data_IF_868035790106
#
_entry.id   IF_868035790106
#
_cell.length_a   1.000
_cell.length_b   1.000
_cell.length_c   1.000
_cell.angle_alpha   90.00
_cell.angle_beta   90.00
_cell.angle_gamma   90.00
#
_symmetry.space_group_name_H-M   'P 1'
#
loop_
_entity.id
_entity.type
_entity.pdbx_description
1 polymer ?
#
# COMPACT_ATOMS: atom_id res chain seq x y z
N UNK A 1 -24.89 -26.54 -23.84
CA UNK A 1 -25.11 -27.14 -22.99
C UNK A 1 -23.73 -27.46 -21.83
N UNK A 2 -23.33 -26.01 -21.65
CA UNK A 2 -22.30 -26.19 -20.80
C UNK A 2 -22.09 -27.15 -19.32
N UNK A 3 -21.38 -28.51 -19.69
CA UNK A 3 -21.29 -29.44 -18.39
C UNK A 3 -20.29 -28.47 -17.69
N UNK A 4 -20.77 -27.92 -16.65
CA UNK A 4 -19.85 -27.50 -15.64
C UNK A 4 -20.07 -28.49 -14.10
N UNK A 5 -19.25 -29.76 -14.93
CA UNK A 5 -18.88 -30.40 -14.26
C UNK A 5 -18.01 -29.98 -13.28
N UNK A 6 -18.58 -30.75 -11.94
CA UNK A 6 -18.22 -29.65 -10.33
C UNK A 6 -16.86 -29.78 -10.09
N UNK A 7 -16.25 -28.95 -10.27
CA UNK A 7 -14.91 -29.12 -10.09
C UNK A 7 -14.68 -29.71 -8.67
N UNK A 8 -13.85 -30.93 -8.23
CA UNK A 8 -13.67 -31.37 -7.35
C UNK A 8 -12.79 -30.14 -6.87
N UNK A 9 -14.02 -29.55 -5.88
CA UNK A 9 -13.40 -28.52 -4.55
C UNK A 9 -12.74 -28.95 -3.63
N UNK A 10 -11.89 -28.96 -3.72
CA UNK A 10 -10.58 -29.58 -3.23
C UNK A 10 -10.45 -28.84 -1.67
N UNK A 11 -10.37 -30.13 -0.40
CA UNK A 11 -10.55 -29.41 1.03
C UNK A 11 -9.54 -28.17 1.12
N UNK A 12 -10.21 -27.28 2.07
CA UNK A 12 -9.85 -26.57 2.56
C UNK A 12 -8.20 -26.81 3.23
N UNK A 13 -7.31 -25.92 3.68
CA UNK A 13 -5.77 -26.22 4.35
C UNK A 13 -6.37 -25.49 5.80
N UNK A 14 -5.26 -26.03 6.60
CA UNK A 14 -4.53 -25.00 7.07
C UNK A 14 -3.45 -24.35 6.41
N UNK A 15 -3.33 -23.03 7.69
CA UNK A 15 -2.21 -22.07 6.74
C UNK A 15 -0.62 -22.76 6.47
N UNK A 16 0.11 -24.11 7.51
CA UNK A 16 1.04 -24.29 7.34
C UNK A 16 0.65 -25.75 5.80
N UNK A 17 -0.26 -26.04 5.47
CA UNK A 17 -0.17 -27.32 4.76
C UNK A 17 -0.62 -26.41 3.49
N UNK A 18 -1.78 -25.23 3.16
CA UNK A 18 -1.46 -24.52 2.06
C UNK A 18 -0.28 -23.66 1.64
N UNK A 19 0.68 -23.34 2.30
CA UNK A 19 1.87 -23.06 1.83
C UNK A 19 2.79 -23.88 1.30
N UNK A 20 2.47 -25.16 1.73
CA UNK A 20 3.96 -26.30 1.22
C UNK A 20 2.89 -26.67 0.01
N UNK A 21 1.20 -26.76 -0.25
CA UNK A 21 0.78 -26.78 -1.18
C UNK A 21 0.77 -25.85 -2.56
N UNK A 22 0.83 -24.95 -2.37
CA UNK A 22 1.01 -23.81 -2.77
C UNK A 22 2.89 -23.86 -3.43
N UNK A 23 3.64 -24.05 -2.54
CA UNK A 23 5.37 -24.50 -3.10
C UNK A 23 4.91 -25.25 -3.57
N UNK A 24 4.68 -26.64 -4.09
CA UNK A 24 4.46 -27.71 -4.77
C UNK A 24 3.33 -27.34 -5.66
N UNK A 25 2.43 -26.79 -5.94
CA UNK A 25 1.88 -25.85 -7.31
C UNK A 25 2.72 -25.23 -8.16
N UNK A 26 3.48 -24.35 -7.56
CA UNK A 26 4.24 -23.68 -8.63
C UNK A 26 5.45 -24.62 -9.62
N UNK A 27 5.44 -25.67 -8.64
CA UNK A 27 6.58 -26.82 -9.31
C UNK A 27 6.09 -27.99 -10.18
N UNK A 28 4.75 -28.03 -10.18
CA UNK A 28 3.67 -28.96 -10.76
C UNK A 28 3.55 -28.23 -12.49
N UNK A 29 3.70 -29.62 -13.04
CA UNK A 29 3.38 -29.25 -14.83
C UNK A 29 1.92 -28.47 -14.78
N UNK A 30 0.89 -28.48 -14.14
CA UNK A 30 -0.58 -27.90 -14.03
C UNK A 30 -0.10 -26.37 -14.07
N UNK A 31 0.87 -25.72 -13.09
CA UNK A 31 1.22 -24.11 -13.13
C UNK A 31 2.05 -23.58 -14.40
N UNK A 32 2.87 -24.33 -14.99
CA UNK A 32 3.95 -24.31 -16.30
C UNK A 32 3.01 -24.78 -17.79
N UNK A 33 1.85 -25.08 -17.76
CA UNK A 33 0.77 -25.25 -18.68
C UNK A 33 0.13 -23.59 -18.78
N UNK A 34 0.04 -23.03 -17.70
CA UNK A 34 -1.33 -21.84 -17.74
C UNK A 34 -0.47 -20.79 -18.96
N UNK A 35 -1.40 -20.16 -19.13
CA UNK A 35 -1.35 -19.04 -20.16
C UNK A 35 0.05 -17.61 -19.50
N UNK A 36 -0.07 -17.82 -18.59
CA UNK A 36 0.79 -16.62 -17.83
C UNK A 36 1.73 -17.08 -17.04
N UNK A 37 2.38 -18.24 -17.15
CA UNK A 37 3.32 -18.61 -16.57
C UNK A 37 4.65 -18.47 -16.82
N UNK A 38 4.78 -17.58 -18.52
CA UNK A 38 6.00 -17.55 -18.79
C UNK A 38 6.43 -16.45 -17.69
N UNK A 39 5.71 -15.17 -17.01
CA UNK A 39 6.51 -14.52 -16.65
C UNK A 39 6.57 -14.76 -15.11
N UNK A 40 6.99 -15.84 -14.74
CA UNK A 40 6.66 -16.27 -13.51
C UNK A 40 7.66 -17.15 -13.30
N UNK A 41 7.99 -17.98 -14.57
CA UNK A 41 9.07 -19.27 -14.64
C UNK A 41 10.55 -18.94 -14.33
N UNK A 42 11.14 -18.02 -14.37
CA UNK A 42 11.98 -17.78 -14.16
C UNK A 42 12.18 -17.10 -12.43
N UNK A 43 11.63 -17.44 -11.74
CA UNK A 43 11.62 -17.15 -10.42
C UNK A 43 10.94 -18.31 -9.64
N UNK A 44 10.31 -19.41 -10.00
CA UNK A 44 10.18 -20.31 -9.65
C UNK A 44 10.59 -21.09 -8.18
N UNK A 45 12.16 -20.76 -7.48
CA UNK A 45 12.54 -20.65 -6.69
C UNK A 45 12.52 -20.05 -5.62
N UNK A 46 12.66 -18.94 -5.90
CA UNK A 46 12.64 -17.65 -5.05
C UNK A 46 11.06 -17.90 -3.95
N UNK A 47 10.40 -18.12 -5.47
CA UNK A 47 8.64 -17.95 -4.82
C UNK A 47 8.16 -19.38 -3.70
N UNK A 48 8.79 -20.71 -4.05
CA UNK A 48 8.98 -21.58 -3.42
C UNK A 48 9.64 -21.62 -2.14
N UNK A 49 10.60 -20.81 -2.05
CA UNK A 49 11.02 -20.40 -1.25
C UNK A 49 10.12 -19.13 -0.13
N UNK A 50 9.95 -18.71 -0.69
CA UNK A 50 8.97 -17.40 0.14
C UNK A 50 7.65 -17.60 0.31
N UNK A 51 7.15 -18.89 -0.30
CA UNK A 51 5.93 -19.54 0.32
C UNK A 51 6.08 -20.68 1.43
N UNK A 52 7.31 -21.41 1.51
CA UNK A 52 7.80 -22.30 2.49
C UNK A 52 8.22 -21.72 3.80
N UNK A 53 8.22 -20.26 3.85
CA UNK A 53 9.10 -19.05 5.12
C UNK A 53 7.68 -18.42 5.31
N UNK A 54 6.51 -18.84 5.00
CA UNK A 54 4.84 -18.54 5.82
C UNK A 54 4.76 -17.09 4.96
N UNK A 55 4.73 -17.17 3.60
CA UNK A 55 4.55 -16.26 2.94
C UNK A 55 3.41 -16.86 1.50
N UNK A 56 2.52 -16.90 1.63
CA UNK A 56 1.34 -17.96 0.44
C UNK A 56 0.92 -16.54 -0.78
N UNK A 57 2.34 -17.06 -1.85
CA UNK A 57 1.89 -16.13 -2.56
C UNK A 57 0.62 -16.38 -3.57
N UNK A 58 -0.19 -15.46 -4.09
CA UNK A 58 -1.43 -14.94 -4.68
C UNK A 58 -1.45 -14.69 -6.30
N UNK A 59 -0.12 -13.63 -5.92
CA UNK A 59 0.45 -12.79 -6.86
C UNK A 59 1.41 -12.05 -7.35
N UNK A 60 2.22 -12.23 -8.17
CA UNK A 60 3.57 -11.91 -8.12
C UNK A 60 4.15 -11.54 -9.96
N UNK A 61 4.47 -10.22 -10.18
CA UNK A 61 5.15 -9.60 -11.22
C UNK A 61 6.59 -9.21 -10.98
N UNK A 62 7.43 -9.22 -12.11
CA UNK A 62 9.26 -9.59 -12.20
C UNK A 62 8.55 -7.57 -12.99
N UNK A 63 9.93 -6.77 -12.24
CA UNK A 63 9.94 -5.49 -12.49
C UNK A 63 10.46 -5.57 -14.63
N UNK A 64 10.08 -5.12 -14.93
CA UNK A 64 10.70 -5.02 -16.32
C UNK A 64 10.88 -4.15 -17.26
N UNK A 65 11.44 -3.61 -18.08
CA UNK A 65 11.96 -2.15 -19.01
C UNK A 65 11.92 -3.24 -20.37
N UNK A 66 10.82 -3.14 -21.27
CA UNK A 66 10.79 -3.63 -22.32
C UNK A 66 10.48 -2.90 -23.39
N UNK A 67 10.73 -2.50 -24.59
CA UNK A 67 10.31 -1.63 -25.75
C UNK A 67 10.39 -2.77 -27.06
N UNK A 68 9.73 -2.32 -28.09
CA UNK A 68 9.48 -2.51 -29.35
C UNK A 68 9.39 -1.79 -30.08
N UNK A 69 8.58 -2.03 -31.99
CA UNK A 69 7.94 -1.49 -32.57
C UNK A 69 6.87 -2.98 -32.88
N UNK A 70 5.51 -1.84 -33.00
CA UNK A 70 4.28 -2.61 -33.68
C UNK A 70 4.45 -2.09 -34.92
N UNK A 71 4.42 -3.43 -35.36
CA UNK A 71 4.38 -3.22 -36.96
C UNK A 71 2.91 -2.71 -37.38
N UNK A 72 2.01 -3.19 -36.78
CA UNK A 72 0.95 -2.45 -37.20
C UNK A 72 0.01 -1.04 -37.24
N UNK A 73 0.52 -0.89 -36.08
CA UNK A 73 0.63 0.81 -35.83
C UNK A 73 1.83 1.42 -35.95
N UNK A 74 2.63 1.01 -36.53
CA UNK A 74 3.91 1.51 -37.11
C UNK A 74 4.48 2.53 -35.87
N UNK A 75 4.03 2.63 -34.32
CA UNK A 75 4.67 2.74 -33.44
C UNK A 75 5.44 2.11 -32.65
N UNK A 76 6.53 3.05 -31.92
CA UNK A 76 7.44 2.46 -30.84
C UNK A 76 6.51 2.25 -29.76
N UNK A 77 6.71 1.42 -29.11
CA UNK A 77 5.95 1.10 -27.81
C UNK A 77 7.33 0.30 -26.61
N UNK A 78 7.33 1.22 -25.21
CA UNK A 78 7.78 1.05 -24.34
C UNK A 78 7.20 0.90 -23.10
N UNK A 79 7.35 -0.83 -22.43
CA UNK A 79 6.45 -1.04 -21.22
C UNK A 79 7.41 -0.74 -20.13
N UNK A 80 7.52 0.29 -19.26
CA UNK A 80 7.78 -0.12 -17.61
C UNK A 80 7.01 -0.63 -16.17
N UNK A 81 7.67 -1.65 -16.24
CA UNK A 81 6.88 -2.40 -15.57
C UNK A 81 7.67 -2.17 -13.35
N UNK A 82 6.76 -2.47 -12.50
CA UNK A 82 7.37 -2.38 -11.15
C UNK A 82 7.66 -4.06 -10.86
N UNK A 83 8.52 -4.48 -10.04
CA UNK A 83 8.01 -5.63 -9.60
C UNK A 83 7.04 -5.63 -8.40
N UNK A 84 5.95 -6.48 -8.11
CA UNK A 84 5.46 -6.57 -7.03
C UNK A 84 5.31 -7.79 -6.48
N UNK A 85 4.89 -8.08 -5.38
CA UNK A 85 4.37 -9.47 -4.66
C UNK A 85 3.50 -9.23 -3.75
N UNK A 86 1.98 -10.40 -3.63
CA UNK A 86 0.84 -10.42 -2.82
C UNK A 86 0.66 -11.78 -2.66
N UNK A 87 0.76 -11.94 -1.15
CA UNK A 87 -0.10 -12.95 -0.77
C UNK A 87 0.30 -13.07 0.75
N UNK A 88 -0.70 -13.78 1.36
CA UNK A 88 -0.99 -14.45 2.80
C UNK A 88 -0.09 -14.66 3.74
N UNK A 89 -0.08 -13.82 5.58
CA UNK A 89 0.44 -14.41 5.81
C UNK A 89 -0.40 -14.29 7.43
N UNK A 90 0.02 -15.09 8.40
CA UNK A 90 -0.48 -15.45 9.65
C UNK A 90 -0.32 -13.95 10.47
N UNK A 91 -1.49 -13.25 10.92
CA UNK A 91 -2.02 -12.26 11.43
C UNK A 91 -1.05 -11.93 12.51
N UNK A 92 -0.33 -12.88 13.59
CA UNK A 92 0.68 -12.90 14.32
C UNK A 92 1.81 -12.19 13.68
N UNK A 93 2.51 -12.46 12.33
CA UNK A 93 3.50 -12.12 12.03
C UNK A 93 3.55 -10.86 10.97
N UNK A 94 2.40 -10.87 10.36
CA UNK A 94 2.18 -10.14 9.13
C UNK A 94 2.63 -8.73 9.72
N UNK A 95 2.33 -8.35 10.60
CA UNK A 95 2.77 -6.79 10.60
C UNK A 95 4.05 -6.62 11.50
N UNK A 96 4.66 -7.56 11.85
CA UNK A 96 5.93 -7.02 12.27
C UNK A 96 6.86 -7.34 11.16
N UNK A 97 6.80 -8.33 9.94
CA UNK A 97 6.87 -8.35 8.27
C UNK A 97 7.06 -6.95 8.12
N UNK A 98 5.57 -6.28 7.84
CA UNK A 98 5.60 -5.21 6.88
C UNK A 98 6.30 -4.10 7.69
N UNK A 99 6.20 -4.08 9.23
CA UNK A 99 7.41 -3.20 9.70
C UNK A 99 9.24 -3.19 9.04
N UNK A 100 9.09 -4.81 9.29
CA UNK A 100 10.71 -4.83 8.69
C UNK A 100 10.73 -4.69 7.47
N UNK A 101 9.90 -4.70 6.44
CA UNK A 101 10.24 -4.31 4.54
C UNK A 101 10.12 -2.92 4.85
N UNK A 102 9.62 -2.17 5.53
CA UNK A 102 9.31 -0.78 5.66
C UNK A 102 10.62 -0.03 6.30
N UNK A 103 11.21 -0.96 7.31
CA UNK A 103 12.31 0.19 7.90
C UNK A 103 14.08 -0.27 7.61
N UNK A 104 13.91 -1.21 6.54
CA UNK A 104 15.12 -1.95 6.26
C UNK A 104 14.98 -1.71 4.73
N UNK A 105 14.40 -1.72 4.11
CA UNK A 105 15.00 -1.91 2.49
C UNK A 105 13.90 -0.60 2.19
N UNK A 106 14.40 -0.57 0.73
CA UNK A 106 13.72 0.38 -0.05
C UNK A 106 12.18 0.11 -0.61
N UNK A 107 11.95 -1.43 -0.23
CA UNK A 107 10.70 -1.84 -0.74
C UNK A 107 9.41 -1.28 0.22
N UNK A 108 7.74 -1.49 -0.39
CA UNK A 108 7.02 -0.93 0.43
C UNK A 108 6.01 -2.11 0.91
N UNK A 109 5.91 -2.20 1.46
CA UNK A 109 4.78 -3.18 2.29
C UNK A 109 3.70 -3.24 2.53
N UNK A 110 2.49 -3.35 2.83
CA UNK A 110 1.56 -2.92 3.50
C UNK A 110 0.41 -3.74 3.23
N UNK A 111 -0.65 -3.40 4.45
CA UNK A 111 -1.37 -4.12 4.56
C UNK A 111 -3.08 -3.85 3.82
N UNK A 112 -3.30 -4.90 2.85
CA UNK A 112 -4.63 -4.66 2.02
C UNK A 112 -5.97 -4.65 2.93
N UNK A 113 -6.67 -3.42 3.17
CA UNK A 113 -7.98 -3.34 3.75
C UNK A 113 -9.11 -3.83 3.24
N UNK A 114 -9.41 -4.43 4.58
CA UNK A 114 -10.66 -5.22 4.26
C UNK A 114 -12.11 -4.27 4.76
N UNK A 115 -13.22 -4.17 3.86
CA UNK A 115 -13.80 -3.32 4.22
C UNK A 115 -15.80 -4.41 4.29
N UNK A 116 -16.36 -4.51 4.81
CA UNK A 116 -17.64 -5.27 4.42
C UNK A 116 -18.40 -4.98 3.05
N UNK A 117 -18.75 -5.68 2.68
CA UNK A 117 -19.54 -5.32 1.30
C UNK A 117 -20.53 -4.47 0.94
N UNK A 118 -21.44 -4.53 2.35
CA UNK A 118 -22.21 -3.57 2.44
C UNK A 118 -21.85 -2.09 2.32
N UNK A 119 -20.76 -1.70 2.92
CA UNK A 119 -20.24 0.02 2.98
C UNK A 119 -19.79 -0.07 1.86
N UNK A 120 -18.77 -1.58 1.32
CA UNK A 120 -18.13 -1.15 -0.17
C UNK A 120 -19.16 -0.58 -1.35
N UNK A 121 -20.04 -1.21 -1.49
CA UNK A 121 -21.57 -1.39 -2.43
C UNK A 121 -22.23 0.11 -1.95
N UNK A 122 -22.37 0.66 -0.99
CA UNK A 122 -22.71 1.81 -0.26
C UNK A 122 -21.66 3.37 -0.89
N UNK A 123 -20.71 3.02 -0.94
CA UNK A 123 -19.46 3.69 -1.59
C UNK A 123 -19.39 3.45 -2.69
N UNK A 124 -19.86 2.88 -3.54
CA UNK A 124 -19.64 2.60 -5.12
C UNK A 124 -20.82 3.36 -5.91
N UNK A 125 -22.02 2.90 -4.88
CA UNK A 125 -23.59 3.26 -5.10
C UNK A 125 -23.39 4.86 -5.63
N UNK A 126 -22.65 5.25 -3.91
CA UNK A 126 -22.42 7.65 -4.11
C UNK A 126 -21.36 7.84 -5.01
N UNK A 127 -20.78 6.75 -5.71
CA UNK A 127 -20.10 7.49 -6.23
C UNK A 127 -20.48 7.40 -7.99
N UNK A 128 -21.50 6.17 -8.08
CA UNK A 128 -22.29 6.59 -9.36
C UNK A 128 -23.17 7.49 -9.44
N UNK A 129 -23.81 7.80 -8.21
CA UNK A 129 -24.76 8.89 -7.97
C UNK A 129 -23.93 10.30 -8.70
N UNK A 130 -22.56 10.24 -7.99
CA UNK A 130 -22.04 11.30 -7.85
C UNK A 130 -21.60 12.10 -9.81
N UNK A 131 -22.69 12.80 -10.35
CA UNK A 131 -22.12 13.14 -11.29
C UNK A 131 -20.77 13.75 -12.02
N UNK A 132 -20.18 13.57 -11.09
CA UNK A 132 -18.48 14.61 -11.07
C UNK A 132 -17.50 13.36 -11.14
N UNK A 133 -17.03 12.67 -12.19
CA UNK A 133 -15.63 11.97 -12.13
C UNK A 133 -14.49 12.20 -11.01
N UNK A 134 -15.36 11.95 -9.69
CA UNK A 134 -14.82 11.99 -8.47
C UNK A 134 -14.09 10.40 -9.00
N UNK A 135 -13.00 10.14 -8.62
CA UNK A 135 -11.96 8.71 -8.30
C UNK A 135 -12.42 8.01 -7.60
N UNK A 136 -12.37 7.01 -7.50
CA UNK A 136 -13.19 5.93 -6.50
C UNK A 136 -12.13 6.22 -5.11
N UNK A 137 -11.07 6.44 -4.88
CA UNK A 137 -9.96 6.98 -3.60
C UNK A 137 -10.39 8.22 -2.64
N UNK A 138 -11.75 8.49 -3.66
CA UNK A 138 -12.03 10.02 -3.02
C UNK A 138 -13.66 9.77 -1.72
N UNK A 139 -13.84 8.26 -2.22
CA UNK A 139 -14.95 7.69 -1.40
C UNK A 139 -14.31 6.83 -0.44
N UNK A 140 -13.92 6.21 -0.72
CA UNK A 140 -12.78 5.23 0.30
C UNK A 140 -11.63 6.21 0.49
N UNK A 141 -10.99 6.72 1.92
CA UNK A 141 -9.99 7.02 1.81
C UNK A 141 -8.86 5.84 1.72
N UNK A 142 -8.12 5.82 0.68
CA UNK A 142 -7.48 4.41 0.60
C UNK A 142 -6.33 4.12 2.15
N UNK A 143 -7.11 3.43 3.19
CA UNK A 143 -6.51 3.36 3.81
C UNK A 143 -5.24 1.95 3.56
N UNK A 144 -3.81 2.35 2.87
CA UNK A 144 -2.89 1.90 3.51
C UNK A 144 -2.65 1.86 4.46
N UNK A 145 -2.61 1.33 5.47
CA UNK A 145 -1.65 0.81 6.88
C UNK A 145 -0.58 0.71 6.45
N UNK A 146 0.36 1.65 6.59
CA UNK A 146 1.63 1.47 6.65
C UNK A 146 1.43 1.71 7.73
N UNK A 147 2.46 0.63 8.67
CA UNK A 147 2.50 -0.01 9.96
C UNK A 147 3.11 0.86 10.36
N UNK A 148 4.18 2.04 10.20
CA UNK A 148 5.41 2.89 10.05
C UNK A 148 5.42 3.35 9.09
N UNK A 149 5.05 4.27 8.11
CA UNK A 149 5.45 4.87 7.18
C UNK A 149 7.44 5.37 7.62
N UNK A 150 8.02 4.47 6.74
CA UNK A 150 9.44 5.17 6.67
C UNK A 150 9.15 7.09 6.30
N UNK A 151 9.82 8.04 7.05
CA UNK A 151 9.85 9.26 7.17
C UNK A 151 9.67 9.71 5.05
N UNK A 152 10.18 8.56 4.50
CA UNK A 152 10.54 8.80 3.00
C UNK A 152 9.78 8.53 1.83
N UNK A 153 8.37 7.76 2.23
CA UNK A 153 7.41 7.13 1.56
C UNK A 153 5.84 7.99 1.74
N UNK A 154 5.70 8.48 1.21
CA UNK A 154 4.48 9.59 1.32
C UNK A 154 3.28 8.64 0.63
N UNK A 155 1.79 8.99 1.56
CA UNK A 155 1.18 7.89 0.89
C UNK A 155 0.10 8.79 -0.45
N UNK A 156 0.75 9.68 -0.64
CA UNK A 156 0.72 10.37 -2.25
C UNK A 156 1.60 9.29 -3.35
N UNK A 157 2.99 9.20 -2.91
CA UNK A 157 3.65 8.13 -3.56
C UNK A 157 2.98 6.54 -3.58
N UNK A 158 2.18 6.55 -2.38
CA UNK A 158 2.14 4.71 -2.38
C UNK A 158 0.64 5.42 -3.58
N UNK A 159 0.18 6.01 -3.28
CA UNK A 159 -1.41 6.07 -4.41
C UNK A 159 -0.96 6.72 -5.62
N UNK A 160 -0.45 6.97 -5.84
CA UNK A 160 0.77 7.65 -7.42
C UNK A 160 1.70 6.06 -7.99
N UNK A 161 1.76 5.37 -7.48
CA UNK A 161 2.25 3.74 -6.88
C UNK A 161 0.71 2.79 -7.64
N UNK A 162 -0.08 2.85 -7.52
CA UNK A 162 -1.39 2.03 -7.58
C UNK A 162 -3.07 2.75 -8.65
N UNK A 163 -2.16 3.75 -9.36
CA UNK A 163 -2.47 4.50 -9.76
C UNK A 163 -2.77 4.25 -11.47
N UNK A 164 -1.62 3.19 -11.39
CA UNK A 164 -1.29 2.10 -12.80
C UNK A 164 -1.54 0.28 -12.54
N UNK A 165 -1.97 0.30 -11.50
CA UNK A 165 -1.70 -1.25 -11.15
C UNK A 165 -2.76 -1.90 -10.21
N UNK A 166 -3.47 -2.84 -10.99
CA UNK A 166 -4.70 -3.92 -10.71
C UNK A 166 -4.92 -4.31 -9.04
N UNK A 167 -3.66 -3.31 -8.24
CA UNK A 167 -3.33 -4.04 -7.11
C UNK A 167 -4.25 -3.55 -5.84
N UNK A 168 -5.07 -4.37 -5.05
CA UNK A 168 -6.08 -4.10 -3.98
C UNK A 168 -5.78 -3.35 -2.80
N UNK A 169 -5.86 -1.89 -3.09
CA UNK A 169 -5.69 -1.21 -1.70
C UNK A 169 -6.65 -1.53 -0.92
N UNK A 170 -7.81 -1.92 -0.75
CA UNK A 170 -9.13 -2.34 -0.58
C UNK A 170 -10.05 -2.97 -0.94
N UNK A 171 -10.20 -3.80 -0.26
CA UNK A 171 -10.99 -5.40 -0.74
C UNK A 171 -12.12 -5.82 0.16
N UNK A 172 -13.34 -6.28 0.01
CA UNK A 172 -14.18 -6.83 0.54
C UNK A 172 -14.20 -7.71 1.36
N UNK A 173 -14.90 -8.58 1.83
CA UNK A 173 -14.56 -9.50 3.14
C UNK A 173 -14.91 -11.11 1.45
N UNK A 174 -15.93 -11.13 0.93
CA UNK A 174 -16.57 -11.95 -0.31
C UNK A 174 -15.42 -12.23 -1.29
N UNK A 175 -14.63 -10.85 -1.41
CA UNK A 175 -13.16 -11.08 -2.07
C UNK A 175 -12.07 -11.93 -1.24
N UNK A 176 -12.01 -11.26 -0.05
CA UNK A 176 -10.85 -11.93 0.87
C UNK A 176 -11.17 -13.76 0.65
N UNK A 177 -12.46 -14.09 1.33
CA UNK A 177 -13.34 -14.90 1.54
C UNK A 177 -12.52 -15.79 -0.04
N UNK A 178 -12.93 -15.76 -1.38
CA UNK A 178 -12.36 -15.94 -2.85
C UNK A 178 -11.18 -15.91 -2.59
N UNK A 179 -9.97 -15.30 -2.69
CA UNK A 179 -8.75 -15.40 -2.78
C UNK A 179 -8.32 -16.33 -1.55
N UNK A 180 -8.52 -16.07 -0.19
CA UNK A 180 -8.15 -17.49 0.50
C UNK A 180 -8.86 -19.05 0.16
N UNK A 181 -9.92 -19.12 -0.78
CA UNK A 181 -10.43 -20.44 -1.46
C UNK A 181 -8.97 -20.49 -2.39
N UNK A 182 -9.20 -19.77 -3.19
CA UNK A 182 -7.86 -19.89 -4.69
C UNK A 182 -6.72 -20.51 -3.85
N UNK A 183 -6.49 -19.68 -2.89
CA UNK A 183 -4.96 -20.19 -2.01
C UNK A 183 -5.38 -21.04 -0.90
N UNK A 184 -6.30 -22.25 -1.09
CA UNK A 184 -6.79 -23.17 -0.18
C UNK A 184 -6.96 -23.17 0.96
N UNK A 185 -7.24 -21.85 1.85
CA UNK A 185 -6.84 -21.36 3.27
C UNK A 185 -8.38 -21.32 3.81
N UNK A 186 -8.11 -22.33 4.85
CA UNK A 186 -9.62 -22.35 5.60
C UNK A 186 -10.20 -20.97 6.31
N UNK A 187 -11.04 -20.42 6.08
CA UNK A 187 -12.03 -19.28 6.35
C UNK A 187 -11.75 -18.60 7.95
N UNK A 188 -11.27 -19.67 8.98
CA UNK A 188 -11.20 -19.36 9.68
C UNK A 188 -9.47 -19.06 10.37
N UNK A 189 -8.42 -19.41 9.40
CA UNK A 189 -6.86 -19.24 9.68
C UNK A 189 -7.20 -17.50 9.74
N UNK A 190 -6.60 -17.26 10.78
CA UNK A 190 -5.97 -15.94 10.99
C UNK A 190 -4.90 -15.04 10.26
N UNK A 191 -4.98 -14.91 8.85
CA UNK A 191 -4.55 -14.42 8.34
C UNK A 191 -4.65 -13.17 7.61
N UNK A 192 -3.53 -12.01 7.43
CA UNK A 192 -3.23 -10.94 6.76
C UNK A 192 -3.38 -11.09 4.92
N UNK A 193 -3.64 -10.28 4.54
CA UNK A 193 -3.26 -10.31 2.92
C UNK A 193 -2.29 -8.99 3.08
N UNK A 194 -1.26 -9.50 2.28
CA UNK A 194 0.52 -8.29 2.38
C UNK A 194 0.11 -7.93 1.24
N UNK A 195 0.57 -6.88 0.14
CA UNK A 195 1.11 -6.67 -0.95
C UNK A 195 2.09 -5.81 -1.11
N UNK A 196 3.70 -6.09 -1.37
CA UNK A 196 4.92 -5.32 -1.86
C UNK A 196 5.40 -5.27 -2.81
N UNK A 197 5.70 -3.95 -2.89
CA UNK A 197 5.99 -3.19 -3.88
C UNK A 197 7.20 -3.09 -4.30
N UNK A 198 8.15 -3.19 -5.28
CA UNK A 198 9.24 -2.26 -5.43
C UNK A 198 9.61 -1.10 -6.50
N UNK A 199 9.67 0.01 -5.70
CA UNK A 199 9.81 1.35 -6.49
C UNK A 199 10.19 1.70 -7.83
N UNK A 200 11.59 0.39 -8.11
CA UNK A 200 12.19 0.66 -9.02
C UNK A 200 11.67 -0.10 -10.21
N UNK A 201 11.34 0.78 -11.42
CA UNK A 201 10.95 0.44 -12.26
C UNK A 201 12.27 -0.84 -13.34
N UNK A 202 11.90 -1.55 -13.65
CA UNK A 202 12.76 -2.63 -14.27
C UNK A 202 13.44 -3.17 -13.55
N UNK A 203 13.96 -3.51 -11.77
CA UNK A 203 14.20 -4.09 -11.13
C UNK A 203 13.86 -5.50 -11.17
N UNK A 204 14.36 -6.65 -11.40
CA UNK A 204 14.01 -7.95 -11.47
C UNK A 204 14.24 -7.95 -10.49
N UNK A 205 12.56 -8.87 -9.53
CA UNK A 205 12.31 -9.45 -8.26
C UNK A 205 13.47 -10.84 -7.96
N UNK A 206 14.04 -10.94 -8.59
CA UNK A 206 14.51 -12.35 -7.78
C UNK A 206 16.28 -11.63 -8.14
N UNK A 207 16.75 -10.47 -8.89
CA UNK A 207 17.87 -9.69 -8.49
C UNK A 207 18.44 -10.03 -6.84
N UNK A 208 19.74 -9.89 -6.42
CA UNK A 208 20.28 -9.82 -5.33
C UNK A 208 19.81 -8.59 -4.61
N UNK A 209 19.44 -7.39 -5.65
CA UNK A 209 18.83 -5.96 -4.16
C UNK A 209 17.30 -5.95 -4.86
N UNK A 210 16.91 -7.07 -5.16
CA UNK A 210 15.13 -7.28 -5.92
C UNK A 210 14.25 -7.27 -4.82
N UNK A 211 13.02 -7.28 -4.91
CA UNK A 211 12.02 -7.41 -3.97
C UNK A 211 11.90 -9.11 -3.41
N UNK A 212 12.54 -10.37 -4.26
CA UNK A 212 12.28 -11.55 -3.39
C UNK A 212 13.38 -11.12 -2.48
N UNK A 213 14.67 -11.23 -2.54
CA UNK A 213 15.66 -11.04 -1.79
C UNK A 213 15.44 -11.07 -0.56
N UNK A 214 14.47 -9.27 -0.85
CA UNK A 214 13.81 -8.64 0.62
C UNK A 214 13.07 -9.28 1.35
N UNK A 215 12.27 -9.72 0.58
CA UNK A 215 11.25 -10.31 1.39
C UNK A 215 11.92 -11.88 2.31
N UNK A 216 12.60 -12.56 1.22
CA UNK A 216 13.64 -13.89 2.05
C UNK A 216 14.18 -13.16 3.28
N UNK A 217 14.78 -12.00 3.41
CA UNK A 217 15.33 -11.39 4.87
C UNK A 217 14.40 -11.27 5.51
N UNK A 218 13.36 -10.30 4.94
CA UNK A 218 12.21 -10.21 6.37
C UNK A 218 11.62 -11.54 6.81
N UNK A 219 11.30 -12.21 5.70
CA UNK A 219 10.95 -13.26 6.61
C UNK A 219 11.87 -14.51 7.58
N UNK A 220 13.14 -14.04 7.19
CA UNK A 220 14.28 -14.80 8.39
C UNK A 220 14.00 -13.63 9.41
N UNK A 221 13.87 -12.68 9.19
CA UNK A 221 14.27 -11.54 10.49
C UNK A 221 13.14 -11.66 11.69
N UNK A 222 11.99 -12.03 11.31
CA UNK A 222 10.27 -12.19 11.95
C UNK A 222 9.92 -13.88 12.07
N UNK A 223 10.85 -14.83 11.67
CA UNK A 223 10.51 -16.32 11.63
C UNK A 223 10.84 -16.32 13.65
N UNK A 224 9.65 -17.14 13.83
CA UNK A 224 8.91 -17.21 15.44
C UNK A 224 9.87 -18.15 16.04
N UNK A 225 10.42 -17.24 16.99
CA UNK A 225 11.59 -17.92 18.35
C UNK A 225 10.46 -19.02 18.70
N UNK A 226 9.71 -19.60 18.37
CA UNK A 226 9.37 -21.07 18.77
C UNK A 226 10.28 -22.04 19.13
N UNK A 227 11.20 -22.17 18.84
CA UNK A 227 12.20 -23.10 19.30
C UNK A 227 13.08 -22.61 20.99
N UNK A 228 12.80 -21.30 21.86
CA UNK A 228 13.06 -20.87 23.11
C UNK A 228 12.03 -21.96 23.93
N UNK A 229 11.44 -22.51 23.32
CA UNK A 229 10.83 -23.36 24.76
C UNK A 229 11.77 -24.63 25.14
N UNK A 230 12.53 -25.29 24.32
CA UNK A 230 13.15 -25.69 24.82
C UNK A 230 14.64 -25.41 25.73
N UNK A 231 14.50 -25.50 27.22
CA UNK A 231 15.40 -25.22 28.48
C UNK A 231 16.48 -26.30 27.95
N UNK A 232 17.29 -25.27 27.38
CA UNK A 232 18.88 -26.18 27.09
C UNK A 232 19.57 -25.44 28.67
N UNK A 233 19.95 -26.15 29.86
CA UNK A 233 20.53 -26.36 30.63
C UNK A 233 21.90 -26.14 29.84
N UNK A 234 22.62 -24.93 29.91
CA UNK A 234 24.02 -25.33 29.24
C UNK A 234 24.58 -23.15 29.22
N UNK A 235 25.62 -23.78 30.31
CA UNK A 235 26.41 -22.49 30.78
C UNK A 235 26.61 -21.17 29.66
N UNK A 236 26.35 -19.84 30.89
CA UNK A 236 26.51 -18.62 30.18
C UNK A 236 27.93 -18.43 29.16
N UNK A 237 28.03 -18.11 28.48
CA UNK A 237 29.03 -17.39 27.44
C UNK A 237 28.22 -15.54 28.04
N UNK A 238 29.12 -15.20 27.92
CA UNK A 238 28.96 -13.28 28.47
C UNK A 238 29.29 -12.77 26.94
N UNK A 239 28.11 -12.23 26.55
CA UNK A 239 28.04 -11.80 25.27
C UNK A 239 27.37 -9.98 25.66
N UNK A 240 28.55 -9.23 25.14
CA UNK A 240 28.02 -7.80 25.00
C UNK A 240 26.67 -7.54 24.85
N UNK A 241 25.92 -6.52 25.70
CA UNK A 241 24.49 -6.05 25.46
C UNK A 241 24.49 -4.81 24.04
N UNK A 242 23.24 -5.28 23.83
CA UNK A 242 22.60 -4.46 22.79
C UNK A 242 22.00 -3.93 23.16
N UNK A 243 21.46 -2.38 23.11
CA UNK A 243 20.63 -1.74 23.33
C UNK A 243 19.31 -2.05 23.38
N UNK A 244 18.62 -2.04 24.47
CA UNK A 244 17.38 -2.30 25.29
C UNK A 244 16.68 -1.35 24.30
N UNK A 245 15.43 -2.24 22.94
CA UNK A 245 14.12 -2.05 22.97
C UNK A 245 13.17 -2.17 24.23
N UNK A 246 12.14 -1.18 23.93
CA UNK A 246 11.15 -0.87 25.06
C UNK A 246 10.49 -1.68 24.91
N UNK A 247 10.34 -2.88 25.78
CA UNK A 247 9.23 -4.35 26.11
C UNK A 247 7.79 -3.99 25.73
N UNK A 248 7.28 -4.17 24.56
CA UNK A 248 6.13 -4.47 24.18
C UNK A 248 5.24 -5.30 24.59
N UNK A 249 3.86 -4.63 25.64
CA UNK A 249 3.12 -5.54 26.63
C UNK A 249 2.35 -6.57 25.85
N UNK A 250 2.61 -7.70 25.26
CA UNK A 250 1.72 -8.50 25.09
C UNK A 250 0.56 -9.19 26.15
N UNK A 251 -0.62 -7.95 26.15
CA UNK A 251 -1.79 -8.36 26.66
C UNK A 251 -3.10 -7.90 25.03
N UNK A 252 -4.09 -8.81 25.24
CA UNK A 252 -4.71 -8.96 24.30
C UNK A 252 -5.56 -8.35 23.92
N UNK A 253 -5.29 -6.98 23.91
CA UNK A 253 -5.97 -5.72 22.97
C UNK A 253 -5.98 -5.43 21.65
N UNK A 254 -5.28 -6.19 20.78
CA UNK A 254 -5.10 -5.90 19.79
C UNK A 254 -5.92 -6.60 18.62
N UNK A 255 -6.85 -7.28 19.32
CA UNK A 255 -7.99 -7.94 18.66
C UNK A 255 -9.45 -7.90 18.56
N UNK A 256 -9.66 -6.78 19.13
CA UNK A 256 -10.55 -5.57 18.95
C UNK A 256 -10.54 -4.36 19.07
N UNK A 257 -9.32 -4.10 18.82
CA UNK A 257 -8.90 -2.44 18.50
C UNK A 257 -9.17 -2.08 17.33
N UNK A 258 -9.28 -3.53 16.04
CA UNK A 258 -9.18 -2.92 14.69
C UNK A 258 -10.47 -2.36 13.86
N UNK A 259 -11.27 -3.97 14.00
CA UNK A 259 -12.75 -3.72 14.22
C UNK A 259 -13.46 -2.44 14.42
N UNK A 260 -12.87 -1.91 16.00
CA UNK A 260 -13.10 -0.57 16.62
C UNK A 260 -12.63 0.38 16.15
N UNK A 261 -11.58 0.99 15.60
CA UNK A 261 -10.84 1.68 14.99
C UNK A 261 -11.21 1.74 13.80
N UNK A 262 -11.65 1.21 12.89
CA UNK A 262 -12.13 1.18 11.50
C UNK A 262 -13.38 1.92 11.68
N UNK A 263 -14.65 1.00 12.56
CA UNK A 263 -15.57 1.22 12.58
C UNK A 263 -16.16 2.43 13.93
N UNK A 264 -15.25 3.07 14.66
CA UNK A 264 -15.54 4.19 14.92
C UNK A 264 -14.77 5.40 13.95
N UNK A 265 -13.92 5.10 13.19
CA UNK A 265 -13.47 6.51 12.23
C UNK A 265 -14.67 6.05 11.17
N UNK A 266 -15.55 4.83 10.44
CA UNK A 266 -16.53 5.12 9.87
C UNK A 266 -17.75 5.88 10.16
N UNK A 267 -18.21 5.35 11.81
CA UNK A 267 -19.09 5.73 12.21
C UNK A 267 -18.82 7.09 12.80
N UNK A 268 -17.90 8.25 12.91
CA UNK A 268 -18.03 9.60 13.02
C UNK A 268 -17.54 10.29 11.86
N UNK A 269 -17.56 9.59 10.70
CA UNK A 269 -17.46 10.19 9.79
C UNK A 269 -18.97 10.37 8.84
N UNK A 270 -20.11 9.12 8.73
CA UNK A 270 -21.34 8.96 8.87
C UNK A 270 -22.19 9.73 9.95
N UNK A 271 -21.26 10.16 10.97
CA UNK A 271 -22.41 11.21 11.80
C UNK A 271 -22.44 12.56 11.65
N UNK A 272 -21.01 13.13 10.84
CA UNK A 272 -21.32 14.38 10.69
C UNK A 272 -22.39 14.41 9.59
N UNK A 273 -22.85 15.77 9.87
CA UNK A 273 -23.94 16.72 8.44
C UNK A 273 -22.48 17.29 7.34
N UNK A 274 -22.55 16.39 6.28
CA UNK A 274 -21.71 16.86 5.08
C UNK A 274 -21.40 18.34 5.00
N UNK A 275 -19.98 18.43 6.24
CA UNK A 275 -19.94 20.01 6.11
C UNK A 275 -18.18 19.78 5.16
N UNK A 276 -18.87 20.63 3.65
CA UNK A 276 -18.12 20.42 2.58
C UNK A 276 -16.78 20.80 2.86
N UNK A 277 -15.20 20.45 3.51
CA UNK A 277 -14.16 20.50 3.96
C UNK A 277 -13.91 21.59 3.08
N UNK A 278 -14.09 21.58 1.91
CA UNK A 278 -13.47 22.48 0.81
C UNK A 278 -14.24 23.78 0.84
N UNK A 279 -15.92 23.86 1.40
CA UNK A 279 -16.07 25.17 1.25
C UNK A 279 -15.43 26.09 3.04
N UNK A 280 -15.23 25.51 3.75
CA UNK A 280 -14.37 25.99 5.10
C UNK A 280 -12.68 26.16 4.28
N UNK A 281 -12.12 25.59 3.40
CA UNK A 281 -11.17 25.10 2.94
C UNK A 281 -11.41 26.79 1.69
N UNK A 282 -12.46 27.15 1.37
CA UNK A 282 -12.95 27.88 0.54
C UNK A 282 -13.27 29.84 1.08
N UNK A 283 -13.48 29.16 2.06
CA UNK A 283 -13.85 30.56 2.94
C UNK A 283 -12.46 30.96 3.87
N UNK A 284 -11.67 30.00 4.00
CA UNK A 284 -10.58 30.13 4.46
C UNK A 284 -9.50 30.78 3.16
N UNK A 285 -9.70 30.05 2.35
CA UNK A 285 -9.22 30.65 0.70
C UNK A 285 -9.06 32.10 0.59
N UNK A 286 -10.80 32.24 0.71
CA UNK A 286 -11.35 33.48 0.25
C UNK A 286 -10.77 34.63 1.60
N UNK A 287 -10.84 34.27 2.37
CA UNK A 287 -10.18 35.28 3.79
C UNK A 287 -8.86 35.48 3.39
N UNK A 288 -7.85 34.84 3.07
CA UNK A 288 -6.64 35.15 2.85
C UNK A 288 -6.43 36.06 1.26
N UNK A 289 -7.96 36.50 0.45
CA UNK A 289 -7.97 37.23 -0.66
C UNK A 289 -7.93 38.57 -0.37
N UNK A 290 -8.49 38.57 0.88
CA UNK A 290 -9.29 40.29 1.50
C UNK A 290 -8.41 40.17 2.85
N UNK A 291 -7.43 41.43 2.92
CA UNK A 291 -6.19 41.73 3.66
C UNK A 291 -6.55 41.78 5.00
N UNK A 292 -5.46 40.67 5.61
CA UNK A 292 -4.51 41.47 6.51
C UNK A 292 -3.53 40.24 7.63
N UNK A 293 -2.16 40.14 7.54
CA UNK A 293 -1.56 38.62 7.88
C UNK A 293 -1.82 39.09 9.43
N UNK A 294 -1.88 39.65 10.20
CA UNK A 294 -3.05 39.59 11.71
C UNK A 294 -4.00 38.55 11.63
N UNK A 295 -5.20 38.81 10.97
CA UNK A 295 -6.11 37.81 10.56
C UNK A 295 -5.86 36.21 10.50
N UNK A 296 -4.42 36.00 9.21
CA UNK A 296 -4.24 34.87 8.91
C UNK A 296 -3.17 34.44 10.68
N UNK A 297 -2.61 34.97 11.00
CA UNK A 297 -2.36 34.51 12.50
C UNK A 297 -3.38 33.85 13.61
N UNK A 298 -4.16 34.93 13.71
CA UNK A 298 -4.84 34.36 14.49
C UNK A 298 -6.01 33.32 14.18
N UNK A 299 -6.37 33.21 12.56
CA UNK A 299 -7.28 32.19 12.62
C UNK A 299 -6.47 30.39 12.28
N UNK A 300 -4.99 30.52 12.08
CA UNK A 300 -4.12 29.73 12.91
C UNK A 300 -3.89 29.00 14.05
N UNK A 301 -4.48 30.24 15.11
CA UNK A 301 -4.89 30.08 16.35
C UNK A 301 -5.80 29.34 16.61
N UNK A 302 -6.78 29.31 15.74
CA UNK A 302 -8.16 28.36 16.13
C UNK A 302 -8.28 27.75 16.56
N UNK A 303 -8.81 26.87 17.13
CA UNK A 303 -8.67 25.54 18.00
C UNK A 303 -9.04 24.78 16.75
N UNK A 304 -10.46 25.00 15.89
CA UNK A 304 -10.86 24.23 14.77
C UNK A 304 -9.57 23.49 13.63
N UNK A 305 -9.19 24.94 13.41
CA UNK A 305 -8.25 24.91 12.25
C UNK A 305 -6.74 23.91 12.90
N UNK A 306 -6.72 24.00 13.73
CA UNK A 306 -5.82 23.42 14.26
C UNK A 306 -6.30 22.19 14.56
N UNK A 307 -7.16 21.45 15.19
CA UNK A 307 -7.69 20.15 15.00
C UNK A 307 -8.02 19.76 13.68
N UNK A 308 -8.11 20.33 12.82
CA UNK A 308 -8.53 19.92 10.76
C UNK A 308 -6.90 19.36 10.31
N UNK A 309 -5.95 20.41 11.12
CA UNK A 309 -3.94 20.11 10.48
C UNK A 309 -3.59 19.03 11.46
N UNK A 310 -4.52 19.04 12.26
CA UNK A 310 -3.77 17.43 13.20
C UNK A 310 -4.44 16.29 12.53
N UNK A 311 -5.79 16.64 12.41
CA UNK A 311 -6.34 15.25 11.66
C UNK A 311 -6.18 14.73 10.46
N UNK A 312 -5.81 15.90 9.38
CA UNK A 312 -5.43 15.99 8.35
C UNK A 312 -4.17 16.65 7.78
N UNK A 313 -3.04 15.60 7.38
CA UNK A 313 -1.84 16.01 6.60
C UNK A 313 -1.44 17.05 5.62
N UNK A 314 -2.90 16.50 4.35
CA UNK A 314 -3.08 17.82 3.30
C UNK A 314 -3.52 18.74 3.41
N UNK A 315 -5.03 18.76 4.50
CA UNK A 315 -4.78 20.34 5.04
C UNK A 315 -3.73 21.03 5.94
N UNK A 316 -3.04 20.18 6.31
CA UNK A 316 -1.67 20.92 7.09
C UNK A 316 -0.66 21.19 6.16
N UNK A 317 -0.10 20.54 4.92
CA UNK A 317 0.81 20.96 3.95
C UNK A 317 0.17 22.21 2.65
N UNK A 318 -1.15 22.26 2.85
CA UNK A 318 -1.83 23.23 1.94
C UNK A 318 -2.03 24.57 2.75
N UNK A 319 -1.57 24.49 4.03
CA UNK A 319 -2.19 26.07 4.84
C UNK A 319 -0.35 26.03 5.00
N UNK A 320 0.18 25.16 5.22
CA UNK A 320 1.78 25.71 4.89
C UNK A 320 2.58 26.42 3.82
N UNK A 321 1.46 25.46 2.91
CA UNK A 321 2.28 26.38 0.99
C UNK A 321 1.62 27.59 0.86
N UNK A 322 0.29 27.92 1.57
CA UNK A 322 0.04 29.48 1.32
C UNK A 322 0.55 30.17 2.61
N UNK A 323 0.85 29.58 3.32
CA UNK A 323 2.16 30.01 4.47
C UNK A 323 3.37 31.14 3.65
N UNK A 324 4.12 29.57 3.00
CA UNK A 324 5.21 29.71 2.24
C UNK A 324 4.86 30.84 1.13
N UNK A 325 4.05 30.63 0.55
CA UNK A 325 3.81 31.72 -0.49
C UNK A 325 3.96 33.25 -0.49
N UNK A 326 3.23 33.36 0.54
CA UNK A 326 2.43 34.92 1.19
C UNK A 326 3.71 35.64 2.07
N UNK A 327 4.48 34.80 2.33
CA UNK A 327 5.71 35.17 3.71
C UNK A 327 6.94 35.16 2.44
N UNK A 328 7.24 34.62 1.35
CA UNK A 328 8.18 34.81 -0.14
C UNK A 328 7.58 36.52 -0.13
N UNK A 329 8.54 37.50 -0.28
CA UNK A 329 8.81 38.67 -1.13
C UNK A 329 8.16 38.57 -2.79
N UNK A 330 7.58 38.88 -2.72
CA UNK A 330 7.30 38.32 -4.22
C UNK A 330 8.55 38.59 -5.27
N UNK A 331 8.93 38.11 -6.38
CA UNK A 331 10.32 38.16 -6.31
C UNK A 331 9.73 39.92 -7.72
N UNK A 332 10.86 40.52 -7.50
CA UNK A 332 10.84 41.99 -8.10
C UNK A 332 11.05 41.54 -9.65
N UNK A 333 9.48 41.76 -10.14
CA UNK A 333 9.18 42.01 -11.70
C UNK A 333 10.30 42.16 -12.17
N UNK A 334 11.03 41.95 -12.32
CA UNK A 334 12.34 42.64 -14.00
C UNK A 334 11.43 43.32 -15.24
N UNK A 335 10.87 44.32 -15.06
CA UNK A 335 10.25 44.34 -16.90
C UNK A 335 11.68 44.64 -17.99
N UNK A 336 11.94 43.16 -18.42
CA UNK A 336 12.54 43.33 -19.54
C UNK A 336 12.05 43.93 -20.56
N UNK A 337 12.69 45.48 -21.12
CA UNK A 337 12.04 46.15 -21.78
C UNK A 337 12.58 45.88 -23.58
N UNK A 338 11.89 45.06 -24.13
CA UNK A 338 11.76 44.64 -25.69
C UNK A 338 12.68 45.89 -26.47
N UNK A 339 13.72 45.71 -26.81
CA UNK A 339 14.12 46.23 -27.66
C UNK A 339 14.04 45.97 -29.05
N UNK A 340 13.17 46.86 -29.85
CA UNK A 340 12.54 46.53 -31.34
C UNK A 340 13.65 46.67 -31.65
N UNK A 341 14.09 45.99 -32.86
CA UNK A 341 15.23 45.86 -33.44
C UNK A 341 14.78 46.17 -35.09
N UNK A 342 14.63 47.41 -35.52
CA UNK A 342 14.20 47.46 -37.14
C UNK A 342 14.83 47.04 -37.83
N UNK A 343 14.37 45.95 -38.90
CA UNK A 343 14.99 45.50 -40.19
C UNK A 343 14.33 45.96 -40.93
N UNK A 344 15.56 47.36 -41.29
CA UNK A 344 15.43 47.51 -42.99
C UNK A 344 16.37 46.60 -44.01
N UNK A 345 15.69 46.22 -45.02
CA UNK A 345 16.24 45.35 -46.17
C UNK A 345 15.75 46.98 -47.01
N UNK A 346 17.39 46.79 -47.95
CA UNK A 346 17.68 47.09 -49.12
C UNK A 346 17.72 46.08 -49.75
#
# INVERSE_FOLDING_TARGET
>A
MSETGARDVLPPLSFDLAKEAMAIHLQSPVFSERENAGTTMGSLDELTAINRNGFITTNSQEGVISQGFNEETKRYWKIKERGYLMGFMRLSRGGKFINWINSNTDKIAFLTAIVNDEDFEAAFTRRSAYKGSAPLESFFPSIAVTLQGSSETSFEDIVNLFSFSHLPLITTQSSLDSEKAEARLKKEEEVILVTLIDPIYGRLCKSPEGLYADVMKGLAAVSDDVSSGAKKGGTRRKSRPLNKLPAINENSEYNHGYNNITNAFIKKFNKAPPVNPFATVNRFAKALKEEDVRTLITTLEDPTVKRLMEASPRIRNKVQNLIIREALPKPLTVKMRKTRKARRRR
#
